data_IF_576721130657
#
_entry.id   IF_576721130657
#
_cell.length_a   1.000
_cell.length_b   1.000
_cell.length_c   1.000
_cell.angle_alpha   90.00
_cell.angle_beta   90.00
_cell.angle_gamma   90.00
#
_symmetry.space_group_name_H-M   'P 1'
#
loop_
_entity.id
_entity.type
_entity.pdbx_description
1 polymer ?
#
# COMPACT_ATOMS: atom_id res chain seq x y z
N UNK A 1 -5.84 -14.93 -25.69
CA UNK A 1 -5.05 -15.08 -24.05
C UNK A 1 -5.29 -14.42 -23.24
N UNK A 2 -5.46 -14.83 -22.00
CA UNK A 2 -6.11 -14.34 -20.52
C UNK A 2 -5.51 -13.27 -20.27
N UNK A 3 -5.87 -11.74 -20.03
CA UNK A 3 -5.39 -10.49 -19.39
C UNK A 3 -4.39 -11.26 -17.97
N UNK A 4 -4.79 -12.04 -17.16
CA UNK A 4 -4.26 -12.72 -16.04
C UNK A 4 -2.91 -12.93 -16.49
N UNK A 5 -2.89 -13.90 -17.42
CA UNK A 5 -1.26 -14.43 -17.98
C UNK A 5 -0.32 -13.90 -18.41
N UNK A 6 -1.00 -12.59 -18.63
CA UNK A 6 0.00 -11.80 -19.63
C UNK A 6 0.90 -10.93 -18.15
N UNK A 7 -0.38 -10.51 -17.20
CA UNK A 7 0.64 -9.81 -16.14
C UNK A 7 1.51 -10.50 -15.25
N UNK A 8 1.47 -11.96 -15.25
CA UNK A 8 2.00 -13.14 -14.65
C UNK A 8 3.04 -13.28 -15.32
N UNK A 9 3.53 -13.19 -16.67
CA UNK A 9 4.44 -13.63 -17.64
C UNK A 9 5.31 -12.38 -17.25
N UNK A 10 5.26 -11.24 -17.07
CA UNK A 10 5.68 -9.76 -17.68
C UNK A 10 6.57 -9.43 -16.21
N UNK A 11 6.20 -9.89 -15.06
CA UNK A 11 6.59 -9.73 -13.41
C UNK A 11 7.50 -10.69 -13.56
N UNK A 12 7.96 -11.71 -14.37
CA UNK A 12 8.97 -12.59 -14.30
C UNK A 12 10.01 -12.41 -14.76
N UNK A 13 9.61 -12.01 -16.10
CA UNK A 13 10.81 -11.12 -16.84
C UNK A 13 11.10 -9.72 -16.34
N UNK A 14 10.78 -9.03 -15.68
CA UNK A 14 11.09 -7.96 -15.24
C UNK A 14 11.69 -8.24 -13.92
N UNK A 15 11.50 -8.84 -13.40
CA UNK A 15 12.02 -9.48 -11.86
C UNK A 15 12.32 -11.03 -11.85
N UNK A 16 13.40 -11.52 -11.81
CA UNK A 16 13.42 -13.30 -11.36
C UNK A 16 13.41 -13.85 -10.25
N UNK A 17 12.52 -14.33 -10.17
CA UNK A 17 11.98 -14.88 -9.22
C UNK A 17 13.09 -15.75 -8.00
N UNK A 18 13.89 -15.57 -7.66
CA UNK A 18 15.14 -15.86 -6.23
C UNK A 18 14.40 -17.44 -5.72
N UNK A 19 15.05 -18.32 -6.02
CA UNK A 19 14.82 -19.55 -5.22
C UNK A 19 14.24 -19.63 -4.18
N UNK A 20 13.17 -19.95 -3.11
CA UNK A 20 12.62 -20.14 -2.12
C UNK A 20 14.20 -19.59 -0.87
N UNK A 21 14.86 -20.79 -0.94
CA UNK A 21 16.28 -20.69 0.06
C UNK A 21 16.98 -20.22 -0.15
N UNK A 22 17.31 -19.02 -1.47
CA UNK A 22 18.09 -17.86 -1.48
C UNK A 22 16.94 -16.91 -0.88
N UNK A 23 16.11 -16.24 -1.05
CA UNK A 23 15.07 -15.69 -0.91
C UNK A 23 15.37 -15.61 1.26
N UNK A 24 15.16 -17.03 1.11
CA UNK A 24 14.96 -16.91 3.13
C UNK A 24 16.10 -16.77 4.00
N UNK A 25 17.00 -16.72 3.13
CA UNK A 25 18.63 -16.44 3.74
C UNK A 25 18.90 -14.84 3.58
N UNK A 26 18.48 -14.20 2.45
CA UNK A 26 18.26 -12.81 2.38
C UNK A 26 17.27 -12.66 3.60
N UNK A 27 16.69 -12.84 3.40
CA UNK A 27 15.14 -12.05 4.31
C UNK A 27 16.09 -12.14 6.06
N UNK A 28 16.41 -13.47 5.84
CA UNK A 28 17.06 -13.38 7.76
C UNK A 28 18.74 -12.42 7.49
N UNK A 29 19.21 -12.53 6.44
CA UNK A 29 20.93 -11.64 6.72
C UNK A 29 20.24 -9.85 6.46
N UNK A 30 18.84 -9.22 6.09
CA UNK A 30 18.57 -8.41 5.94
C UNK A 30 17.80 -7.62 7.64
N UNK A 31 17.20 -8.63 8.01
CA UNK A 31 16.86 -8.72 9.81
C UNK A 31 18.53 -8.14 10.97
N UNK A 32 19.09 -9.29 10.35
CA UNK A 32 20.50 -9.01 10.87
C UNK A 32 21.15 -7.68 10.90
N UNK A 33 21.71 -7.37 9.77
CA UNK A 33 21.60 -6.04 9.73
C UNK A 33 20.67 -4.86 9.76
N UNK A 34 19.30 -5.02 10.00
CA UNK A 34 18.86 -3.70 10.62
C UNK A 34 18.82 -3.73 12.15
N UNK A 35 19.28 -4.78 12.51
CA UNK A 35 19.70 -4.73 14.18
C UNK A 35 20.83 -4.48 14.13
N UNK A 36 21.65 -4.32 13.87
CA UNK A 36 23.41 -4.32 13.90
C UNK A 36 23.02 -2.19 13.60
N UNK A 37 22.60 -2.02 12.70
CA UNK A 37 22.72 -0.62 12.40
C UNK A 37 21.17 0.52 12.43
N UNK A 38 20.96 0.63 13.32
CA UNK A 38 19.82 1.64 13.45
C UNK A 38 19.43 2.70 12.71
N UNK A 39 20.83 3.31 12.40
CA UNK A 39 20.61 4.13 11.18
C UNK A 39 19.73 3.83 9.82
N UNK A 40 20.17 2.51 9.68
CA UNK A 40 20.00 2.44 8.24
C UNK A 40 18.59 1.51 7.97
N UNK A 41 18.03 1.49 9.03
CA UNK A 41 16.80 0.21 9.68
C UNK A 41 15.82 0.87 8.32
N UNK A 42 15.53 2.08 8.33
CA UNK A 42 14.58 2.14 7.51
C UNK A 42 15.07 1.52 6.28
N UNK A 43 16.41 1.76 5.64
CA UNK A 43 16.50 0.93 4.28
C UNK A 43 16.43 -0.64 4.38
N UNK A 44 16.55 -1.11 5.56
CA UNK A 44 16.54 -2.74 5.60
C UNK A 44 14.99 -2.63 5.67
N UNK A 45 14.06 -1.90 6.50
CA UNK A 45 12.55 -2.26 6.27
C UNK A 45 11.82 -2.13 4.79
N UNK A 46 12.59 -1.07 4.17
CA UNK A 46 12.52 -0.87 2.59
C UNK A 46 13.15 -1.83 1.58
N UNK A 47 13.89 -2.35 1.74
CA UNK A 47 14.46 -3.32 1.08
C UNK A 47 14.10 -4.74 1.37
N UNK A 48 13.32 -5.60 2.66
CA UNK A 48 12.59 -6.16 2.99
C UNK A 48 11.78 -6.60 2.41
N UNK A 49 10.58 -5.29 2.40
CA UNK A 49 9.50 -5.22 1.42
C UNK A 49 9.68 -5.13 0.32
N UNK A 50 10.63 -4.82 -0.33
CA UNK A 50 11.26 -4.61 -1.87
C UNK A 50 11.50 -6.57 -2.50
N UNK A 51 11.71 -7.61 -1.29
CA UNK A 51 11.65 -9.05 -1.84
C UNK A 51 10.09 -9.21 -1.68
N UNK A 52 9.33 -8.48 -1.69
CA UNK A 52 8.09 -8.82 -2.16
C UNK A 52 7.47 -10.60 -1.80
N UNK A 53 7.98 -11.15 -1.28
CA UNK A 53 7.74 -12.47 -0.87
C UNK A 53 6.74 -12.32 0.25
N UNK A 54 5.50 -13.20 0.56
CA UNK A 54 4.63 -13.39 1.71
C UNK A 54 5.40 -13.47 2.87
N UNK A 55 6.06 -14.00 2.78
CA UNK A 55 6.90 -14.54 4.48
C UNK A 55 7.59 -12.99 4.78
N UNK A 56 7.64 -11.92 4.09
CA UNK A 56 8.21 -10.84 4.80
C UNK A 56 7.21 -10.02 5.51
N UNK A 57 5.90 -10.23 4.98
CA UNK A 57 4.72 -10.15 5.90
C UNK A 57 4.82 -10.23 7.31
N UNK A 58 5.33 -10.91 7.60
CA UNK A 58 5.33 -11.92 9.45
C UNK A 58 6.66 -10.58 9.69
N UNK A 59 7.39 -10.35 9.00
CA UNK A 59 8.97 -9.33 9.24
C UNK A 59 8.38 -8.27 9.71
N UNK A 60 8.11 -7.53 8.68
CA UNK A 60 7.32 -5.65 8.50
C UNK A 60 6.32 -5.99 9.45
N UNK A 61 5.17 -7.02 9.87
CA UNK A 61 4.24 -6.59 10.84
C UNK A 61 5.18 -6.66 12.32
N UNK A 62 5.90 -7.60 12.50
CA UNK A 62 6.97 -6.98 13.77
C UNK A 62 7.41 -5.95 13.90
N UNK A 63 8.07 -5.40 12.73
CA UNK A 63 8.41 -3.57 12.79
C UNK A 63 7.48 -2.85 13.04
N UNK A 64 6.01 -2.90 12.94
CA UNK A 64 4.88 -2.18 13.34
C UNK A 64 4.79 -2.30 14.76
N UNK A 65 4.42 -3.26 15.37
CA UNK A 65 4.63 -3.29 16.46
C UNK A 65 5.42 -3.55 17.42
N UNK A 66 6.44 -2.92 17.17
CA UNK A 66 7.82 -2.82 18.05
C UNK A 66 7.87 -1.08 18.68
N UNK A 67 7.80 -1.18 19.83
CA UNK A 67 7.52 -0.16 20.87
C UNK A 67 8.54 1.03 20.92
N UNK A 68 9.67 0.06 20.65
CA UNK A 68 11.45 0.75 20.26
C UNK A 68 11.33 1.87 18.88
N UNK A 69 10.22 1.63 18.31
CA UNK A 69 10.67 1.97 16.65
C UNK A 69 9.56 3.37 16.78
N UNK A 70 10.29 4.52 16.11
CA UNK A 70 9.38 5.59 15.93
C UNK A 70 8.15 5.46 15.20
N UNK A 71 7.08 6.10 15.24
CA UNK A 71 6.04 6.41 14.61
C UNK A 71 6.51 6.21 12.97
N UNK A 72 7.37 6.97 12.41
CA UNK A 72 7.45 7.00 11.05
C UNK A 72 8.42 5.98 10.59
N UNK A 73 9.49 4.68 11.59
CA UNK A 73 9.68 3.53 11.38
C UNK A 73 8.19 2.48 11.20
N UNK A 74 7.17 2.65 12.20
CA UNK A 74 6.39 1.87 12.02
C UNK A 74 5.38 2.08 10.49
N UNK A 75 5.36 3.15 10.37
CA UNK A 75 4.42 3.76 9.03
C UNK A 75 5.18 3.02 8.00
N UNK A 76 6.60 3.31 8.28
CA UNK A 76 7.30 3.04 6.49
C UNK A 76 7.34 1.45 6.63
N UNK A 77 6.90 0.58 7.91
CA UNK A 77 7.26 -0.77 7.25
C UNK A 77 5.70 -1.67 7.01
N UNK A 78 5.00 -0.29 7.32
CA UNK A 78 3.33 -0.60 6.26
C UNK A 78 3.52 -0.54 5.02
N UNK A 79 4.22 0.55 4.47
CA UNK A 79 4.25 0.73 3.16
C UNK A 79 5.10 0.10 2.43
N UNK A 80 6.04 -0.32 3.31
CA UNK A 80 7.04 -1.73 2.77
C UNK A 80 6.13 -2.82 2.38
N UNK A 81 5.19 -2.97 2.63
CA UNK A 81 3.93 -4.14 2.59
C UNK A 81 3.35 -4.01 0.97
N UNK A 82 3.68 -2.73 0.17
CA UNK A 82 3.14 -2.44 -1.26
C UNK A 82 3.22 -3.41 -2.25
N UNK A 83 4.94 -3.99 -2.46
CA UNK A 83 4.47 -4.81 -3.24
C UNK A 83 4.18 -6.25 -3.04
N UNK A 84 3.40 -6.66 -1.76
CA UNK A 84 2.64 -7.77 -1.39
C UNK A 84 1.08 -7.20 -1.44
N UNK A 85 0.66 -6.14 -1.73
CA UNK A 85 -0.32 -5.46 -2.36
C UNK A 85 -0.65 -5.70 -3.87
N UNK A 86 0.47 -5.31 -4.31
CA UNK A 86 0.67 -5.03 -6.05
C UNK A 86 0.78 -6.75 -6.55
N UNK A 87 1.17 -7.78 -6.01
CA UNK A 87 0.99 -8.99 -6.21
C UNK A 87 -0.05 -9.93 -5.20
N UNK A 88 -1.00 -9.30 -4.70
CA UNK A 88 -2.49 -9.69 -4.62
C UNK A 88 -2.52 -10.77 -3.37
N UNK A 89 -0.97 -10.63 -2.44
CA UNK A 89 -1.06 -12.03 -1.65
C UNK A 89 -1.96 -11.34 -0.26
N UNK A 90 -2.47 -13.63 -0.48
CA UNK A 90 -4.21 -13.17 0.29
C UNK A 90 -3.46 -12.81 1.78
N UNK A 91 -2.80 -13.11 2.32
CA UNK A 91 -1.80 -12.56 3.41
C UNK A 91 -1.76 -11.15 3.80
N UNK A 92 -2.01 -10.07 2.86
CA UNK A 92 -1.77 -8.98 3.31
C UNK A 92 -2.63 -8.16 3.75
N UNK A 93 -3.90 -8.59 3.25
CA UNK A 93 -5.59 -7.95 3.28
C UNK A 93 -5.55 -8.10 4.88
N UNK A 94 -5.72 -9.13 5.67
CA UNK A 94 -6.01 -9.37 6.98
C UNK A 94 -4.92 -8.43 8.27
N UNK A 95 -3.86 -8.49 7.65
CA UNK A 95 -3.02 -7.99 8.11
C UNK A 95 -3.13 -6.30 8.18
N UNK A 96 -3.73 -5.81 7.16
CA UNK A 96 -3.51 -4.30 6.94
C UNK A 96 -5.18 -3.75 7.58
N UNK A 97 -5.87 -4.72 7.65
CA UNK A 97 -7.30 -4.49 8.18
C UNK A 97 -6.83 -4.54 9.95
N UNK A 98 -6.08 -5.35 10.07
CA UNK A 98 -5.78 -5.42 11.97
C UNK A 98 -5.20 -4.51 12.30
N UNK A 99 -4.17 -3.72 11.05
CA UNK A 99 -3.16 -2.70 11.85
C UNK A 99 -4.27 -1.45 11.56
N UNK A 100 -5.34 -1.26 10.67
CA UNK A 100 -6.39 -0.49 10.89
C UNK A 100 -7.07 -0.24 12.46
N UNK A 101 -7.22 -1.31 12.40
CA UNK A 101 -8.21 -1.81 14.05
C UNK A 101 -7.85 -1.50 15.39
N UNK A 102 -6.28 -1.23 15.28
CA UNK A 102 -5.93 -1.36 16.39
C UNK A 102 -5.38 0.22 16.93
N UNK A 103 -6.22 0.68 17.58
CA UNK A 103 -6.15 1.80 18.53
C UNK A 103 -5.06 2.51 19.03
N UNK A 104 -3.98 1.41 19.38
CA UNK A 104 -2.98 1.48 19.79
C UNK A 104 -1.84 2.14 19.10
N UNK A 105 -2.19 1.79 18.06
CA UNK A 105 -1.11 2.57 16.67
C UNK A 105 -1.33 3.92 16.57
N UNK A 106 -0.49 4.55 15.99
CA UNK A 106 0.13 5.64 15.82
C UNK A 106 -1.04 5.92 14.95
N UNK A 107 -1.62 7.57 14.63
CA UNK A 107 -2.74 7.84 13.44
C UNK A 107 -1.87 7.04 11.77
N UNK A 108 -1.09 7.94 12.05
CA UNK A 108 -0.15 7.59 10.50
C UNK A 108 0.01 6.33 10.11
N UNK A 109 0.38 5.48 11.00
CA UNK A 109 0.52 3.83 10.62
C UNK A 109 -1.03 3.20 10.43
N UNK A 110 -1.99 3.48 10.81
CA UNK A 110 -3.38 3.10 10.64
C UNK A 110 -3.68 4.05 9.12
N UNK A 111 -3.27 5.09 9.10
CA UNK A 111 -3.49 5.80 7.75
C UNK A 111 -2.87 4.86 6.81
N UNK A 112 -1.59 4.34 6.58
CA UNK A 112 -1.03 3.64 5.97
C UNK A 112 -1.69 2.62 5.30
N UNK A 113 -2.01 1.95 6.63
CA UNK A 113 -2.69 0.50 6.51
C UNK A 113 -3.71 0.75 5.37
N UNK A 114 -4.59 1.72 5.50
CA UNK A 114 -5.81 2.08 4.58
C UNK A 114 -5.65 2.78 3.41
N UNK A 115 -4.27 3.08 3.41
CA UNK A 115 -4.02 3.54 2.05
C UNK A 115 -3.44 2.53 1.18
N UNK A 116 -2.85 1.70 1.75
CA UNK A 116 -3.03 0.28 0.81
C UNK A 116 -3.78 -0.74 0.64
N UNK A 117 -4.34 -0.97 1.54
CA UNK A 117 -6.09 -1.51 1.85
C UNK A 117 -6.60 -1.49 0.44
N UNK A 118 -6.81 -0.30 0.21
CA UNK A 118 -7.98 0.01 -0.86
C UNK A 118 -7.70 -0.25 -1.88
N UNK A 119 -6.11 -0.92 -2.54
CA UNK A 119 -5.95 -1.08 -3.36
C UNK A 119 -5.48 -2.49 -3.08
N UNK A 120 -5.23 -2.96 -2.31
CA UNK A 120 -4.86 -4.66 -1.87
C UNK A 120 -6.41 -5.56 -2.61
N UNK A 121 -7.59 -5.21 -3.51
CA UNK A 121 -8.41 -6.04 -3.89
C UNK A 121 -9.21 -6.66 -2.31
N UNK A 122 -9.53 -6.01 -1.73
CA UNK A 122 -9.79 -6.57 -0.35
C UNK A 122 -11.33 -7.36 -0.12
N UNK A 123 -11.86 -7.13 -1.34
CA UNK A 123 -13.59 -8.01 -1.38
C UNK A 123 -14.30 -7.04 -0.75
N UNK A 124 -15.93 -6.83 -1.06
CA UNK A 124 -17.01 -5.98 -0.88
C UNK A 124 -16.91 -5.85 1.16
N UNK A 125 -17.07 -6.90 1.36
CA UNK A 125 -16.89 -6.91 3.11
C UNK A 125 -16.13 -6.20 3.78
N UNK A 126 -14.80 -6.25 3.37
CA UNK A 126 -13.57 -5.13 3.78
C UNK A 126 -14.34 -3.96 3.60
N UNK A 127 -14.78 -3.33 2.49
CA UNK A 127 -15.14 -2.35 2.14
C UNK A 127 -16.12 -1.88 2.95
N UNK A 128 -17.42 -2.80 3.24
CA UNK A 128 -18.60 -2.32 4.12
C UNK A 128 -17.88 -2.29 5.45
N UNK A 129 -17.17 -2.52 6.04
CA UNK A 129 -16.65 -2.41 7.52
C UNK A 129 -15.79 -1.29 7.61
N UNK A 130 -14.64 -1.36 6.49
CA UNK A 130 -14.79 0.19 6.11
C UNK A 130 -15.18 1.35 6.20
N UNK A 131 -16.22 1.29 5.41
CA UNK A 131 -17.07 2.17 5.37
C UNK A 131 -18.32 2.78 6.69
N UNK A 132 -18.93 1.58 7.67
CA UNK A 132 -19.28 1.82 9.07
C UNK A 132 -18.61 2.14 9.68
N UNK A 133 -17.01 1.89 9.72
CA UNK A 133 -16.03 1.96 10.49
C UNK A 133 -16.27 3.91 10.94
N UNK A 134 -16.55 4.45 9.60
CA UNK A 134 -16.42 5.99 10.14
C UNK A 134 -17.14 6.64 10.89
N UNK A 135 -18.66 6.07 11.66
CA UNK A 135 -19.26 6.10 12.22
C UNK A 135 -18.66 6.24 13.78
N UNK A 136 -17.94 5.27 13.90
CA UNK A 136 -17.28 4.97 15.01
C UNK A 136 -15.78 4.93 15.49
N UNK A 137 -15.19 5.58 14.42
CA UNK A 137 -13.91 5.79 14.31
C UNK A 137 -13.53 7.12 15.43
N UNK A 138 -13.01 7.28 16.41
CA UNK A 138 -12.83 8.47 17.61
C UNK A 138 -11.68 9.22 16.86
N UNK A 139 -10.87 9.11 16.19
CA UNK A 139 -10.10 10.53 15.25
C UNK A 139 -11.20 10.79 13.93
N UNK A 140 -11.16 11.99 14.57
CA UNK A 140 -11.95 12.86 12.64
C UNK A 140 -10.62 12.52 11.29
N UNK A 141 -9.89 12.42 11.81
CA UNK A 141 -8.58 12.54 11.06
C UNK A 141 -8.36 11.08 10.13
N UNK A 142 -9.12 10.15 10.81
CA UNK A 142 -8.96 8.75 10.62
C UNK A 142 -10.37 8.58 9.84
N UNK A 143 -11.46 9.24 10.33
CA UNK A 143 -12.36 8.91 9.59
C UNK A 143 -12.98 9.64 8.46
N UNK A 144 -12.21 11.11 8.18
CA UNK A 144 -12.13 11.92 7.07
C UNK A 144 -11.17 10.99 5.87
N UNK A 145 -9.98 10.16 6.37
CA UNK A 145 -8.86 9.80 5.55
C UNK A 145 -9.79 8.21 4.74
N UNK A 146 -11.02 7.65 5.77
CA UNK A 146 -11.61 6.63 4.95
C UNK A 146 -12.85 6.69 4.50
N UNK A 147 -13.31 7.95 4.72
CA UNK A 147 -14.78 8.63 3.94
C UNK A 147 -14.30 8.94 2.57
N UNK A 148 -13.03 9.79 2.30
CA UNK A 148 -12.75 10.48 1.34
C UNK A 148 -11.51 8.92 0.56
N UNK A 149 -11.18 8.32 0.86
CA UNK A 149 -10.55 6.94 0.26
C UNK A 149 -11.73 6.47 -0.42
N UNK A 150 -12.76 6.10 -0.05
CA UNK A 150 -14.27 5.49 -0.70
C UNK A 150 -14.61 6.40 -1.46
N UNK A 151 -14.74 7.75 -0.90
CA UNK A 151 -15.50 9.08 -2.02
C UNK A 151 -14.82 8.46 -3.26
N UNK A 152 -13.34 8.96 -3.71
CA UNK A 152 -12.52 9.18 -4.24
C UNK A 152 -12.56 7.63 -5.07
N UNK A 153 -12.42 6.61 -4.78
CA UNK A 153 -12.28 5.46 -5.23
C UNK A 153 -13.79 4.94 -6.39
N UNK A 154 -15.05 5.36 -5.92
CA UNK A 154 -16.16 5.20 -6.25
C UNK A 154 -16.15 5.78 -7.76
N UNK A 155 -15.46 7.01 -7.64
CA UNK A 155 -15.48 7.83 -8.92
C UNK A 155 -14.21 7.26 -9.86
N UNK A 156 -13.52 6.57 -9.64
CA UNK A 156 -12.37 5.45 -10.58
C UNK A 156 -13.26 5.03 -11.35
N UNK A 157 -12.66 5.55 -12.90
CA UNK A 157 -13.02 4.92 -14.37
C UNK A 157 -11.63 3.43 -14.43
N UNK A 158 -10.72 3.42 -13.89
CA UNK A 158 -10.10 2.50 -14.18
C UNK A 158 -10.44 1.24 -14.40
N UNK A 159 -9.91 0.75 -15.61
CA UNK A 159 -10.69 -0.71 -15.87
C UNK A 159 -10.79 -1.74 -15.02
N UNK A 160 -8.99 -2.07 -14.77
CA UNK A 160 -8.32 -3.09 -14.07
C UNK A 160 -9.01 -2.95 -12.10
N UNK A 161 -9.32 -1.36 -11.68
CA UNK A 161 -9.93 -1.73 -10.24
C UNK A 161 -11.44 -1.63 -10.48
N UNK A 162 -12.06 -1.24 -11.46
CA UNK A 162 -13.46 -1.31 -11.64
C UNK A 162 -13.89 -2.31 -10.44
N UNK A 163 -13.84 -3.44 -10.26
CA UNK A 163 -14.30 -4.25 -9.11
C UNK A 163 -14.38 -3.36 -7.86
N UNK A 164 -13.24 -3.34 -7.65
CA UNK A 164 -13.31 -2.01 -6.61
C UNK A 164 -13.37 -0.78 -6.19
N UNK A 165 -13.73 -0.42 -7.78
CA UNK A 165 -14.19 1.04 -8.00
C UNK A 165 -16.09 0.58 -7.62
N UNK A 166 -16.79 -0.20 -7.75
CA UNK A 166 -18.27 -0.35 -7.92
C UNK A 166 -18.19 -1.13 -6.34
N UNK A 167 -17.43 -1.51 -5.39
CA UNK A 167 -17.44 -2.40 -4.05
C UNK A 167 -17.25 -0.50 -3.46
N UNK A 168 -16.73 -0.12 -3.43
CA UNK A 168 -16.49 2.17 -3.17
C UNK A 168 -17.51 2.16 -3.18
N UNK A 169 -18.37 2.56 -4.65
CA UNK A 169 -19.75 2.64 -5.07
C UNK A 169 -20.60 2.23 -4.28
N UNK A 170 -21.01 0.90 -4.17
CA UNK A 170 -21.53 0.37 -3.28
C UNK A 170 -21.66 0.75 -1.67
N UNK A 171 -20.63 0.92 -1.23
CA UNK A 171 -20.74 1.05 0.31
C UNK A 171 -20.76 2.91 0.76
N UNK A 172 -20.32 3.20 -0.66
CA UNK A 172 -20.65 5.24 0.02
C UNK A 172 -21.65 5.57 0.61
N UNK A 173 -22.85 5.10 0.29
CA UNK A 173 -24.32 5.57 1.52
C UNK A 173 -23.45 5.35 2.92
N UNK A 174 -23.26 3.83 2.85
CA UNK A 174 -22.29 4.05 4.46
C UNK A 174 -22.13 4.53 5.08
N UNK A 175 -20.82 5.07 4.56
CA UNK A 175 -19.66 6.38 4.58
C UNK A 175 -20.54 7.43 5.72
N UNK A 176 -19.91 7.69 6.64
CA UNK A 176 -20.26 9.07 7.48
C UNK A 176 -20.30 10.23 6.71
N UNK A 177 -21.48 10.98 6.07
CA UNK A 177 -21.06 12.03 5.81
C UNK A 177 -20.17 12.90 6.11
N UNK A 178 -19.30 13.14 6.29
CA UNK A 178 -18.01 14.15 6.51
C UNK A 178 -17.54 14.80 5.86
N UNK A 179 -17.59 16.70 6.48
CA UNK A 179 -17.24 17.89 5.92
C UNK A 179 -15.67 18.08 5.96
N UNK A 180 -14.95 17.60 4.67
CA UNK A 180 -13.81 17.88 4.29
C UNK A 180 -12.88 18.94 4.74
N UNK A 181 -11.79 18.72 5.98
CA UNK A 181 -11.50 19.71 6.17
C UNK A 181 -9.79 19.51 5.62
N UNK A 182 -9.53 20.46 4.99
CA UNK A 182 -8.20 20.94 4.37
C UNK A 182 -7.14 20.22 5.04
N UNK A 183 -7.03 20.93 6.88
CA UNK A 183 -5.72 20.13 7.48
C UNK A 183 -6.03 18.84 7.59
N UNK A 184 -7.09 17.89 7.73
CA UNK A 184 -6.81 16.94 7.70
C UNK A 184 -6.47 15.56 6.81
N UNK A 185 -5.68 14.30 7.16
CA UNK A 185 -5.89 13.45 6.53
C UNK A 185 -6.80 13.65 5.13
N UNK A 186 -6.20 13.60 4.31
CA UNK A 186 -7.38 13.12 2.97
C UNK A 186 -6.36 12.16 1.96
N UNK A 187 -7.52 11.26 1.09
CA UNK A 187 -6.76 10.08 0.04
C UNK A 187 -7.03 10.54 -0.87
N UNK A 188 -6.25 11.11 -1.98
CA UNK A 188 -7.35 11.60 -3.27
C UNK A 188 -6.89 9.97 -4.25
N UNK A 189 -7.59 9.63 -4.93
CA UNK A 189 -7.45 8.78 -5.82
C UNK A 189 -8.59 9.33 -7.02
N UNK A 190 -7.48 9.73 -8.49
CA UNK A 190 -7.90 9.62 -9.68
C UNK A 190 -7.37 8.48 -10.53
N UNK A 191 -8.34 8.57 -11.72
CA UNK A 191 -7.98 7.94 -12.83
C UNK A 191 -8.60 8.72 -14.20
N UNK A 192 -7.63 8.13 -15.37
CA UNK A 192 -7.86 8.91 -16.58
C UNK A 192 -7.67 7.78 -17.55
N UNK A 193 -8.56 7.45 -18.58
CA UNK A 193 -8.23 7.00 -19.66
C UNK A 193 -7.86 7.82 -21.43
N UNK A 194 -6.99 7.98 -21.75
CA UNK A 194 -6.62 8.77 -23.17
C UNK A 194 -6.51 7.41 -24.65
N UNK A 195 -7.43 7.48 -24.62
CA UNK A 195 -7.70 6.81 -26.19
C UNK A 195 -6.60 7.07 -26.84
N UNK A 196 -5.79 8.57 -27.42
CA UNK A 196 -4.94 8.39 -28.25
C UNK A 196 -3.56 7.67 -28.32
N UNK A 197 -3.26 7.70 -26.85
CA UNK A 197 -2.20 6.72 -26.39
C UNK A 197 -2.81 5.74 -26.18
N UNK A 198 -3.74 4.64 -26.10
CA UNK A 198 -4.33 4.00 -25.57
C UNK A 198 -3.43 3.63 -23.61
N UNK A 199 -3.26 4.74 -23.53
CA UNK A 199 -2.83 4.93 -21.78
C UNK A 199 -3.96 4.80 -20.84
N UNK A 200 -4.22 3.96 -19.84
CA UNK A 200 -4.86 4.37 -18.63
C UNK A 200 -3.85 4.31 -17.63
N UNK A 201 -3.80 5.86 -16.90
CA UNK A 201 -3.53 6.43 -15.60
C UNK A 201 -4.32 6.73 -14.61
N UNK A 202 -3.63 5.62 -13.12
CA UNK A 202 -4.41 6.13 -11.87
C UNK A 202 -3.04 6.73 -10.96
N UNK A 203 -3.60 7.59 -10.54
CA UNK A 203 -3.15 7.93 -9.23
C UNK A 203 -3.67 7.71 -7.83
N UNK A 204 -2.72 7.98 -6.79
CA UNK A 204 -3.47 7.95 -5.23
C UNK A 204 -1.75 9.12 -4.88
N UNK A 205 -2.97 9.97 -4.21
CA UNK A 205 -1.99 10.69 -3.48
C UNK A 205 -2.48 10.84 -1.89
N UNK A 206 -2.10 9.80 -1.00
CA UNK A 206 -2.22 10.29 0.15
C UNK A 206 -1.97 11.12 1.24
N UNK A 207 -2.24 12.41 1.75
CA UNK A 207 -1.81 13.23 2.62
C UNK A 207 -2.12 13.00 4.15
N UNK A 208 -1.21 12.53 4.99
CA UNK A 208 -1.45 12.06 6.58
C UNK A 208 -0.71 13.07 7.38
N UNK A 209 -0.39 14.34 7.15
CA UNK A 209 -0.54 15.39 8.20
C UNK A 209 0.21 15.40 8.82
N UNK A 210 1.65 14.54 9.65
CA UNK A 210 1.73 14.30 10.64
C UNK A 210 3.26 14.73 10.32
N UNK A 211 3.91 16.11 10.52
CA UNK A 211 5.32 16.65 10.08
C UNK A 211 6.43 15.51 9.99
N UNK A 212 6.53 14.74 9.11
CA UNK A 212 7.42 13.45 9.57
C UNK A 212 7.79 13.04 7.70
N UNK A 213 9.04 12.74 7.41
CA UNK A 213 9.34 13.14 5.72
C UNK A 213 8.10 11.46 4.95
N UNK A 214 7.54 10.61 5.98
CA UNK A 214 6.67 10.00 5.35
C UNK A 214 5.17 10.72 5.73
N UNK A 215 4.84 12.07 5.36
CA UNK A 215 3.58 12.20 5.24
C UNK A 215 2.50 12.42 3.94
N UNK A 216 3.87 11.89 2.96
CA UNK A 216 2.99 12.04 1.77
C UNK A 216 3.46 10.37 0.99
N UNK A 217 2.36 9.80 0.74
CA UNK A 217 2.69 8.69 0.04
C UNK A 217 1.57 9.36 -1.61
N UNK A 218 2.70 8.59 -2.60
CA UNK A 218 2.38 9.08 -3.86
C UNK A 218 2.53 7.21 -4.52
N UNK A 219 1.21 7.18 -5.35
CA UNK A 219 1.44 6.05 -6.06
C UNK A 219 1.13 6.58 -7.53
N UNK A 220 1.61 6.37 -8.72
CA UNK A 220 1.63 6.32 -10.12
C UNK A 220 1.60 4.94 -10.76
N UNK A 221 0.25 4.54 -11.56
CA UNK A 221 0.07 3.26 -12.55
C UNK A 221 -0.06 3.98 -13.29
N UNK A 222 0.81 3.73 -14.54
CA UNK A 222 0.52 3.74 -16.32
C UNK A 222 0.46 2.62 -16.74
N UNK A 223 -0.58 2.13 -17.98
CA UNK A 223 -0.58 1.29 -18.27
C UNK A 223 -0.51 1.75 -19.89
N UNK A 224 -0.02 0.79 -20.85
CA UNK A 224 -0.58 1.35 -21.87
C UNK A 224 0.16 -0.21 -22.94
N UNK A 225 -0.55 -0.37 -24.12
CA UNK A 225 -0.59 -1.54 -24.87
C UNK A 225 -0.06 -2.71 -24.26
N UNK A 226 -0.50 -2.92 -23.05
CA UNK A 226 -0.34 -4.35 -22.44
C UNK A 226 0.82 -5.01 -21.36
N UNK A 227 1.70 -3.02 -21.60
CA UNK A 227 2.35 -2.83 -20.13
C UNK A 227 1.73 -2.38 -19.36
N UNK A 228 2.42 -3.05 -17.92
CA UNK A 228 2.32 -2.18 -16.51
C UNK A 228 3.03 -1.38 -15.77
N UNK A 229 3.07 -0.23 -15.47
CA UNK A 229 4.78 0.14 -14.91
C UNK A 229 3.51 1.00 -13.30
N UNK A 230 3.79 0.73 -12.24
CA UNK A 230 3.51 0.79 -10.81
C UNK A 230 5.13 2.08 -10.13
N UNK A 231 4.82 3.07 -10.22
CA UNK A 231 5.60 3.93 -9.77
C UNK A 231 5.14 4.07 -8.23
N UNK A 232 5.58 3.67 -6.75
CA UNK A 232 5.47 4.12 -5.37
C UNK A 232 6.53 4.62 -5.04
N UNK A 233 5.79 6.24 -4.60
CA UNK A 233 7.08 6.82 -4.10
C UNK A 233 6.54 7.20 -2.66
N UNK A 234 7.29 6.88 -1.38
CA UNK A 234 7.45 7.25 -0.25
C UNK A 234 9.14 7.73 -0.02
N UNK A 235 8.88 8.90 0.20
CA UNK A 235 9.93 9.80 0.09
C UNK A 235 11.34 9.58 0.87
N UNK A 236 12.57 8.99 -0.24
CA UNK A 236 13.76 8.47 -0.25
C UNK A 236 13.34 6.85 -0.38
N UNK A 237 13.33 6.48 -1.69
CA UNK A 237 13.46 5.29 -2.43
C UNK A 237 14.32 4.55 -3.56
N UNK A 238 14.82 5.68 -4.03
CA UNK A 238 16.19 5.51 -5.36
C UNK A 238 17.41 4.84 -5.16
N UNK A 239 17.63 4.15 -4.13
CA UNK A 239 18.91 3.63 -4.10
C UNK A 239 18.86 2.31 -4.40
N UNK A 240 17.95 1.74 -3.87
CA UNK A 240 17.70 -0.23 -3.83
C UNK A 240 17.20 -0.78 -4.50
N UNK A 241 16.19 -0.52 -5.69
CA UNK A 241 15.54 -1.39 -6.94
C UNK A 241 16.86 -2.15 -7.34
N UNK A 242 18.28 -1.82 -6.91
CA UNK A 242 19.39 -2.02 -8.12
C UNK A 242 19.69 -3.82 -7.34
N UNK A 243 19.98 -4.01 -6.24
CA UNK A 243 19.93 -4.88 -5.34
C UNK A 243 19.74 -6.01 -5.93
N UNK A 244 18.21 -6.10 -5.57
CA UNK A 244 17.63 -7.43 -6.22
C UNK A 244 17.98 -8.33 -7.48
N UNK A 245 18.01 -7.10 -8.06
CA UNK A 245 18.61 -8.04 -9.50
C UNK A 245 20.44 -8.32 -9.55
N UNK A 246 21.06 -8.59 -8.58
CA UNK A 246 22.49 -8.76 -8.78
C UNK A 246 22.33 -9.82 -7.81
N UNK A 247 21.34 -10.26 -7.54
CA UNK A 247 21.34 -11.44 -6.66
C UNK A 247 21.06 -12.76 -6.75
N UNK A 248 19.93 -12.42 -7.94
CA UNK A 248 18.62 -13.77 -8.39
C UNK A 248 19.02 -14.68 -9.74
#
# INVERSE_FOLDING_TARGET
VNSKTRQHMFSRIVRPECGNEITARYITWLEKQMDSDPNLRRVYIQAIGNVGSPETIAVLRKCVHNSQYSSYLQTSAVFAMRYQVIHKSPKVVPVLMSLYHNYSLPIGTRLAAVALLVYSDPGIAVWQRLAISTWYEPSPAVAQFVASSVRTMATSQDSLYSHIARSALLVLPLTKPIKVKAHEPYNLMTSWFTSDMEKQILEQLSWMRFYNFSNLYYRHSSRSSGFFRTNMEVLIQNVYKQLLQIIC
#
